data_IF_776135888765
#
_entry.id   IF_776135888765
#
_cell.length_a   1.000
_cell.length_b   1.000
_cell.length_c   1.000
_cell.angle_alpha   90.00
_cell.angle_beta   90.00
_cell.angle_gamma   90.00
#
_symmetry.space_group_name_H-M   'P 1'
#
loop_
_entity.id
_entity.type
_entity.pdbx_description
1 polymer ?
#
# COMPACT_ATOMS: atom_id res chain seq x y z
N UNK A 1 -18.82 -6.55 7.79
CA UNK A 1 -18.33 -5.63 7.10
C UNK A 1 -17.38 -6.06 5.72
N UNK A 2 -16.81 -5.54 4.93
CA UNK A 2 -16.17 -5.61 3.58
C UNK A 2 -14.76 -6.46 4.41
N UNK A 3 -14.60 -7.55 3.37
CA UNK A 3 -13.06 -8.45 3.78
C UNK A 3 -11.99 -7.80 2.83
N UNK A 4 -11.01 -7.42 3.78
CA UNK A 4 -9.87 -6.50 3.15
C UNK A 4 -9.10 -7.83 2.47
N UNK A 5 -9.04 -8.06 1.31
CA UNK A 5 -7.99 -8.95 0.41
C UNK A 5 -8.44 -8.69 -1.57
N UNK A 6 -7.29 -8.88 -2.05
CA UNK A 6 -7.39 -8.77 -3.35
C UNK A 6 -6.41 -7.66 -3.77
N UNK A 7 -7.01 -6.84 -4.31
CA UNK A 7 -6.09 -5.75 -4.98
C UNK A 7 -6.33 -4.51 -4.14
N UNK A 8 -5.42 -3.94 -3.41
CA UNK A 8 -5.38 -3.12 -2.92
C UNK A 8 -4.63 -1.92 -3.38
N UNK A 9 -5.28 -0.49 -3.41
CA UNK A 9 -4.06 0.18 -4.17
C UNK A 9 -3.90 1.41 -3.01
N UNK A 10 -2.11 1.26 -3.20
CA UNK A 10 -1.35 2.44 -2.18
C UNK A 10 -1.11 3.40 -3.03
N UNK A 11 -2.55 4.42 -3.13
CA UNK A 11 -2.92 5.54 -3.76
C UNK A 11 -2.32 6.48 -3.27
N UNK A 12 -1.64 6.84 -4.57
CA UNK A 12 -1.44 9.03 -4.88
C UNK A 12 -2.17 9.65 -3.94
N UNK A 13 -1.22 10.55 -3.45
CA UNK A 13 -1.72 12.08 -3.50
C UNK A 13 -1.28 12.76 -4.05
N UNK A 14 -2.61 13.27 -5.09
CA UNK A 14 -2.66 14.64 -5.67
C UNK A 14 -2.48 15.37 -5.19
N UNK A 15 -1.29 16.42 -6.16
CA UNK A 15 -0.72 17.88 -5.79
C UNK A 15 -1.14 18.76 -6.86
N UNK A 16 -1.17 20.32 -6.74
CA UNK A 16 -0.55 20.70 -8.04
C UNK A 16 1.11 21.45 -8.03
N UNK A 17 1.57 22.13 -9.10
CA UNK A 17 3.05 21.99 -9.07
C UNK A 17 3.60 23.05 -7.92
N UNK A 18 2.53 23.43 -7.33
CA UNK A 18 3.21 24.22 -6.04
C UNK A 18 3.33 23.31 -4.63
N UNK A 19 2.65 21.67 -4.87
CA UNK A 19 2.52 21.07 -3.84
C UNK A 19 1.59 21.13 -3.54
N UNK A 20 0.41 22.03 -3.08
CA UNK A 20 -0.77 21.90 -3.00
C UNK A 20 -1.83 20.51 -3.49
N UNK A 21 -2.42 20.12 -1.66
CA UNK A 21 -3.45 18.85 -2.35
C UNK A 21 -4.43 19.58 -3.27
N UNK A 22 -4.81 18.39 -4.81
CA UNK A 22 -5.63 18.59 -5.91
C UNK A 22 -6.52 17.81 -5.29
N UNK A 23 -7.95 18.42 -4.90
CA UNK A 23 -8.77 17.12 -4.44
C UNK A 23 -9.57 16.83 -5.34
N UNK A 24 -9.93 17.82 -6.50
CA UNK A 24 -10.33 17.20 -7.60
C UNK A 24 -9.66 15.74 -8.19
N UNK A 25 -8.99 16.05 -8.46
CA UNK A 25 -7.76 14.79 -8.92
C UNK A 25 -7.90 13.73 -8.10
N UNK A 26 -8.36 14.02 -6.58
CA UNK A 26 -8.10 12.99 -5.60
C UNK A 26 -9.41 12.10 -6.40
N UNK A 27 -10.38 12.55 -6.27
CA UNK A 27 -11.71 12.79 -6.16
C UNK A 27 -11.74 11.91 -7.79
N UNK A 28 -11.35 12.01 -8.96
CA UNK A 28 -11.12 11.38 -9.56
C UNK A 28 -10.32 10.01 -9.86
N UNK A 29 -9.72 10.25 -9.63
CA UNK A 29 -8.84 8.87 -8.85
C UNK A 29 -9.61 7.69 -8.06
N UNK A 30 -10.12 8.04 -7.25
CA UNK A 30 -10.72 7.26 -6.27
C UNK A 30 -12.04 6.60 -7.30
N UNK A 31 -13.15 7.79 -8.26
CA UNK A 31 -13.62 6.54 -8.89
C UNK A 31 -13.33 6.07 -10.30
N UNK A 32 -11.81 6.25 -10.63
CA UNK A 32 -10.86 5.17 -11.09
C UNK A 32 -10.80 4.16 -10.73
N UNK A 33 -10.51 3.56 -9.46
CA UNK A 33 -9.92 2.56 -8.61
C UNK A 33 -11.63 1.97 -8.57
N UNK A 34 -12.68 2.93 -8.24
CA UNK A 34 -14.28 1.97 -8.02
C UNK A 34 -14.59 1.38 -9.48
N UNK A 35 -14.12 2.19 -10.81
CA UNK A 35 -14.99 1.60 -12.26
C UNK A 35 -14.14 0.22 -12.35
N UNK A 36 -12.96 -0.03 -11.72
CA UNK A 36 -12.02 -0.61 -12.34
C UNK A 36 -11.89 -1.97 -11.54
N UNK A 37 -12.96 -2.16 -10.52
CA UNK A 37 -12.68 -3.24 -9.97
C UNK A 37 -11.39 -3.28 -8.33
N UNK A 38 -10.93 -2.14 -7.99
CA UNK A 38 -9.85 -2.19 -6.70
C UNK A 38 -10.64 -2.76 -5.43
N UNK A 39 -10.13 -3.64 -4.89
CA UNK A 39 -10.68 -4.21 -3.72
C UNK A 39 -10.43 -3.10 -2.46
N UNK A 40 -9.50 -2.46 -2.37
CA UNK A 40 -9.20 -1.60 -1.06
C UNK A 40 -8.66 -0.30 -1.56
N UNK A 41 -8.78 0.77 -0.73
CA UNK A 41 -7.79 2.02 -0.87
C UNK A 41 -6.96 1.71 0.18
N UNK A 42 -5.63 2.03 0.30
CA UNK A 42 -4.70 2.59 1.08
C UNK A 42 -4.16 3.92 0.79
N UNK A 43 -4.88 5.04 1.55
CA UNK A 43 -4.86 6.37 1.75
C UNK A 43 -3.94 6.49 2.89
N UNK A 44 -2.85 7.51 2.14
CA UNK A 44 -1.64 8.26 2.93
C UNK A 44 -0.51 6.87 3.76
N UNK A 45 -0.39 6.22 2.72
CA UNK A 45 0.83 5.36 2.90
C UNK A 45 1.94 6.27 2.21
N UNK A 46 2.90 5.51 2.41
CA UNK A 46 4.42 5.73 1.18
C UNK A 46 3.95 6.08 0.38
N UNK A 47 3.39 5.36 -0.21
CA UNK A 47 3.21 5.93 -2.11
C UNK A 47 2.46 7.31 -2.18
N UNK A 48 1.43 7.65 -0.92
CA UNK A 48 0.68 8.73 -0.69
C UNK A 48 1.75 9.97 -0.07
N UNK A 49 2.51 9.89 -0.17
CA UNK A 49 3.29 10.95 0.29
C UNK A 49 2.97 11.45 1.64
N UNK A 50 2.84 10.01 2.82
CA UNK A 50 2.80 10.49 4.36
C UNK A 50 3.34 11.06 5.21
N UNK A 51 5.15 11.15 4.58
CA UNK A 51 6.02 11.68 5.26
C UNK A 51 6.08 13.10 4.97
N UNK A 52 5.13 13.84 4.26
CA UNK A 52 4.94 15.32 4.05
C UNK A 52 3.92 15.89 3.95
N UNK A 53 3.03 14.93 4.42
CA UNK A 53 1.56 15.47 5.16
C UNK A 53 1.60 16.05 6.25
N UNK A 54 1.31 17.36 6.60
CA UNK A 54 1.24 17.52 8.03
C UNK A 54 -0.27 16.82 8.59
N UNK A 55 -0.52 16.89 9.88
CA UNK A 55 -1.10 15.98 10.81
C UNK A 55 -2.88 16.34 10.29
N UNK A 56 -3.30 17.59 9.58
CA UNK A 56 -4.72 17.72 9.28
C UNK A 56 -4.63 17.43 7.57
N UNK A 57 -3.57 17.66 6.60
CA UNK A 57 -3.74 17.14 5.77
C UNK A 57 -3.96 15.65 6.13
N UNK A 58 -3.26 14.83 6.59
CA UNK A 58 -3.32 13.72 6.60
C UNK A 58 -4.93 13.30 7.22
N UNK A 59 -5.54 13.87 8.07
CA UNK A 59 -6.93 13.67 8.60
C UNK A 59 -7.98 13.82 7.46
N UNK A 60 -7.65 15.11 6.73
CA UNK A 60 -8.62 15.44 6.07
C UNK A 60 -8.98 14.68 4.57
N UNK A 61 -7.28 14.08 3.70
CA UNK A 61 -7.32 13.24 2.91
C UNK A 61 -7.59 11.77 3.17
N UNK A 62 -7.54 11.46 4.34
CA UNK A 62 -8.50 10.19 4.79
C UNK A 62 -9.82 10.56 4.77
N UNK A 63 -10.74 11.17 5.85
CA UNK A 63 -11.99 11.93 5.57
C UNK A 63 -12.45 11.94 3.97
N UNK A 64 -11.62 12.64 2.72
CA UNK A 64 -12.41 12.61 2.20
C UNK A 64 -12.14 11.50 1.57
N UNK A 65 -11.39 10.68 1.16
CA UNK A 65 -11.59 8.92 0.96
C UNK A 65 -12.63 8.22 1.08
N UNK A 66 -12.87 8.27 2.75
CA UNK A 66 -13.85 7.79 3.50
C UNK A 66 -15.04 8.11 2.47
N UNK A 67 -15.09 9.69 2.36
CA UNK A 67 -16.54 10.03 2.30
C UNK A 67 -17.14 9.65 0.61
N UNK A 68 -16.32 9.64 -0.38
CA UNK A 68 -16.22 9.69 -1.49
C UNK A 68 -16.83 7.84 -2.04
N UNK A 69 -15.79 7.21 -1.14
CA UNK A 69 -16.12 5.69 -1.38
C UNK A 69 -17.66 5.01 -0.82
N UNK A 70 -17.62 5.35 0.40
CA UNK A 70 -19.19 5.63 1.03
C UNK A 70 -19.57 3.82 1.41
N UNK A 71 -18.70 3.49 1.94
CA UNK A 71 -18.98 2.26 2.31
C UNK A 71 -18.85 1.29 1.20
N UNK A 72 -18.44 0.90 -0.58
CA UNK A 72 -18.59 0.30 -1.39
C UNK A 72 -17.39 -0.40 -1.43
N UNK A 73 -16.04 -0.05 -0.48
CA UNK A 73 -14.44 -1.00 -0.40
C UNK A 73 -14.04 -0.38 1.19
N UNK A 74 -12.89 -0.95 1.44
CA UNK A 74 -12.70 -0.87 2.44
C UNK A 74 -11.55 0.40 2.54
N UNK A 75 -11.45 1.51 3.14
CA UNK A 75 -10.52 2.41 3.30
C UNK A 75 -9.74 2.00 4.27
N UNK A 76 -8.29 2.10 3.86
CA UNK A 76 -7.27 1.69 4.99
C UNK A 76 -6.76 2.98 5.25
N UNK A 77 -6.01 3.25 6.47
CA UNK A 77 -4.71 4.34 6.35
C UNK A 77 -3.68 4.27 6.63
N UNK A 78 -2.68 4.61 6.19
CA UNK A 78 -1.17 4.37 6.61
C UNK A 78 -1.35 5.60 7.67
N UNK A 79 -0.83 5.05 8.88
CA UNK A 79 -0.26 5.68 10.37
C UNK A 79 0.54 5.18 11.24
N UNK A 80 1.39 4.44 10.74
CA UNK A 80 2.79 3.60 11.46
C UNK A 80 3.48 5.25 11.36
N UNK A 81 4.31 4.98 12.43
CA UNK A 81 5.49 6.12 12.73
C UNK A 81 6.15 4.94 13.30
N UNK A 82 7.65 6.31 13.57
CA UNK A 82 8.72 5.82 14.91
C UNK A 82 9.03 5.69 15.93
N UNK A 83 8.09 6.86 16.36
CA UNK A 83 7.59 7.35 17.63
C UNK A 83 5.94 6.64 17.99
N UNK A 84 5.89 5.29 19.26
CA UNK A 84 4.77 4.78 19.61
C UNK A 84 4.03 5.54 19.82
N UNK A 85 4.22 6.96 20.44
CA UNK A 85 2.97 7.91 20.73
C UNK A 85 2.34 8.58 19.69
N UNK A 86 3.19 9.22 18.41
CA UNK A 86 2.82 9.28 17.37
C UNK A 86 1.89 8.54 16.53
N UNK A 87 2.38 7.14 16.84
CA UNK A 87 1.54 6.18 15.94
C UNK A 87 0.06 5.91 16.33
N UNK A 88 0.14 5.93 18.04
CA UNK A 88 -1.59 5.87 18.53
C UNK A 88 -2.00 7.15 18.38
N UNK A 89 -1.46 8.33 17.82
CA UNK A 89 -1.87 9.75 17.75
C UNK A 89 -2.93 9.76 16.21
N UNK A 90 -1.56 8.72 15.39
CA UNK A 90 -2.40 8.89 13.74
C UNK A 90 -3.68 8.11 13.84
N UNK A 91 -3.34 6.68 14.46
CA UNK A 91 -4.15 5.54 14.51
C UNK A 91 -5.77 6.10 15.35
N UNK A 92 -5.36 6.92 16.31
CA UNK A 92 -6.74 7.66 16.64
C UNK A 92 -7.81 8.22 15.43
N UNK A 93 -6.71 9.48 15.33
CA UNK A 93 -7.09 10.10 14.20
C UNK A 93 -7.53 9.71 12.77
N UNK A 94 -7.25 8.35 12.33
CA UNK A 94 -7.79 7.52 11.39
C UNK A 94 -8.98 7.16 11.41
N UNK A 95 -9.12 6.84 12.58
CA UNK A 95 -10.11 5.93 13.51
C UNK A 95 -11.47 6.95 13.41
N UNK A 96 -11.37 8.40 13.66
CA UNK A 96 -12.10 9.59 13.86
C UNK A 96 -12.52 9.69 12.65
N UNK A 97 -11.82 9.67 11.58
CA UNK A 97 -11.72 10.06 9.86
C UNK A 97 -12.82 9.43 9.36
N UNK A 98 -12.77 8.01 9.90
CA UNK A 98 -13.89 6.68 9.20
C UNK A 98 -13.32 5.83 9.26
N UNK A 99 -12.15 5.78 9.12
CA UNK A 99 -10.76 4.38 7.98
C UNK A 99 -11.74 3.19 8.71
N UNK A 100 -11.89 1.73 8.18
CA UNK A 100 -12.27 0.75 8.04
C UNK A 100 -10.98 0.09 9.08
N UNK A 101 -9.74 0.41 8.61
CA UNK A 101 -8.57 -0.02 8.94
C UNK A 101 -7.02 0.79 8.86
N UNK A 102 -5.95 0.57 9.67
CA UNK A 102 -4.86 1.10 9.33
C UNK A 102 -3.69 0.22 9.15
N UNK A 103 -2.67 0.91 7.99
CA UNK A 103 -1.69 -0.01 8.30
C UNK A 103 -0.37 0.81 8.83
N UNK A 104 0.08 0.04 9.50
CA UNK A 104 1.15 0.23 10.00
C UNK A 104 2.83 -0.32 9.80
N UNK A 105 3.69 1.32 9.34
CA UNK A 105 5.33 0.93 8.72
C UNK A 105 5.75 0.37 9.92
N UNK A 106 7.24 -0.37 10.30
CA UNK A 106 7.85 -0.91 11.32
C UNK A 106 9.02 0.94 11.98
N UNK A 107 8.62 0.99 12.74
CA UNK A 107 9.62 2.11 12.91
C UNK A 107 11.04 2.09 12.56
N UNK A 108 10.68 3.26 11.75
CA UNK A 108 12.08 3.18 10.62
C UNK A 108 13.22 4.58 11.18
N UNK A 109 14.75 4.39 11.35
CA UNK A 109 15.48 4.91 11.65
C UNK A 109 16.24 4.89 12.80
N UNK A 110 15.04 4.64 13.88
CA UNK A 110 15.63 3.93 15.18
C UNK A 110 15.70 2.90 15.75
N UNK A 111 15.53 1.91 14.73
CA UNK A 111 16.21 0.72 14.84
C UNK A 111 15.86 -0.32 16.16
N UNK A 112 14.77 -0.36 15.97
CA UNK A 112 14.57 -1.11 17.65
C UNK A 112 14.22 -2.79 17.34
N UNK A 113 14.88 -3.42 18.37
CA UNK A 113 14.93 -4.87 18.45
C UNK A 113 13.11 -5.59 18.27
N UNK A 114 13.63 -7.35 18.12
CA UNK A 114 12.08 -7.41 17.74
C UNK A 114 11.34 -7.30 18.98
N UNK A 115 12.22 -7.20 20.33
CA UNK A 115 10.96 -7.02 21.45
C UNK A 115 10.39 -5.76 21.27
N UNK A 116 11.12 -4.85 21.10
CA UNK A 116 10.45 -3.70 20.70
C UNK A 116 9.36 -2.96 19.76
N UNK A 117 9.44 -4.19 19.03
CA UNK A 117 8.64 -4.09 17.79
C UNK A 117 7.38 -5.00 18.19
N UNK A 118 7.50 -5.56 18.98
CA UNK A 118 6.22 -6.41 19.95
C UNK A 118 5.61 -5.65 20.63
N UNK A 119 6.06 -4.68 21.68
CA UNK A 119 5.56 -3.49 22.77
C UNK A 119 5.14 -2.55 21.62
N UNK A 120 5.68 -1.99 20.73
CA UNK A 120 5.24 -0.90 19.82
C UNK A 120 3.81 -1.51 19.40
N UNK A 121 3.66 -2.43 18.20
CA UNK A 121 2.68 -2.73 17.95
C UNK A 121 1.35 -3.05 18.66
N UNK A 122 2.17 -3.77 20.05
CA UNK A 122 1.05 -4.18 21.16
C UNK A 122 0.40 -2.80 21.66
N UNK A 123 1.18 -1.63 21.90
CA UNK A 123 0.62 -0.73 22.42
C UNK A 123 0.07 0.16 22.05
N UNK A 124 -0.09 -0.13 20.41
CA UNK A 124 -1.01 0.45 19.63
C UNK A 124 -2.47 0.02 18.99
N UNK A 125 -2.29 -1.50 19.03
CA UNK A 125 -3.58 -2.20 19.22
C UNK A 125 -4.25 -1.84 20.31
N UNK A 126 -3.90 -1.90 21.57
CA UNK A 126 -4.60 -1.62 22.47
C UNK A 126 -5.10 -0.66 22.95
N UNK A 127 -3.90 0.27 22.35
CA UNK A 127 -4.95 1.67 22.51
C UNK A 127 -5.90 2.14 21.99
N UNK A 128 -6.10 1.76 20.51
CA UNK A 128 -6.82 2.13 19.82
C UNK A 128 -7.83 0.79 18.71
N UNK A 129 -9.09 1.06 19.49
CA UNK A 129 -9.98 -0.24 18.57
C UNK A 129 -10.33 -0.11 17.24
N UNK A 130 -9.48 -0.22 16.51
CA UNK A 130 -9.50 -0.16 14.40
C UNK A 130 -8.61 -1.52 14.35
N UNK A 131 -9.61 -1.89 12.88
CA UNK A 131 -8.79 -3.26 12.52
C UNK A 131 -6.87 -2.82 12.33
N UNK A 132 -6.04 -3.41 12.68
CA UNK A 132 -4.42 -2.88 12.21
C UNK A 132 -3.60 -4.12 11.59
N UNK A 133 -3.15 -3.52 10.20
CA UNK A 133 -2.42 -4.05 9.44
C UNK A 133 -0.61 -3.82 9.62
N UNK A 134 0.05 -4.93 10.16
CA UNK A 134 1.71 -4.32 10.67
C UNK A 134 2.34 -4.12 8.77
N UNK A 135 3.28 -3.58 8.87
CA UNK A 135 3.90 -3.15 7.49
C UNK A 135 5.19 -3.56 7.73
N UNK A 136 6.09 -4.57 6.82
CA UNK A 136 7.47 -4.99 6.68
C UNK A 136 8.19 -4.78 5.55
N UNK A 137 9.19 -3.11 5.69
CA UNK A 137 9.92 -2.82 4.47
C UNK A 137 11.26 -2.47 4.87
N UNK A 138 11.96 -3.42 4.96
CA UNK A 138 13.45 -3.37 5.41
C UNK A 138 14.24 -2.49 4.70
N UNK A 139 13.87 -2.32 3.19
CA UNK A 139 14.92 -1.65 2.53
C UNK A 139 14.68 -0.29 2.90
N UNK A 140 13.84 0.31 3.21
CA UNK A 140 13.03 1.60 3.31
C UNK A 140 13.60 1.99 5.06
N UNK A 141 13.41 1.65 5.76
CA UNK A 141 13.27 1.77 7.53
C UNK A 141 14.51 1.23 8.22
N UNK A 142 15.37 0.32 7.33
CA UNK A 142 16.88 -0.05 8.41
C UNK A 142 16.65 -1.39 8.87
N UNK A 143 14.89 -1.48 9.35
CA UNK A 143 14.63 -2.40 10.14
C UNK A 143 13.77 -3.47 9.66
N UNK A 144 13.75 -4.89 10.10
CA UNK A 144 12.89 -6.15 9.69
C UNK A 144 12.37 -6.60 10.46
N UNK A 145 11.26 -6.88 10.85
CA UNK A 145 10.50 -7.66 11.59
C UNK A 145 10.29 -9.27 11.13
N UNK A 146 10.98 -9.48 11.89
CA UNK A 146 11.32 -11.21 11.50
C UNK A 146 9.72 -11.90 12.04
N UNK A 147 9.97 -13.37 11.30
CA UNK A 147 8.37 -13.99 11.32
C UNK A 147 8.03 -14.39 13.02
N UNK A 148 8.86 -14.65 13.43
CA UNK A 148 8.51 -15.11 14.88
C UNK A 148 7.97 -14.15 15.39
N UNK A 149 8.46 -12.59 15.51
CA UNK A 149 7.56 -11.46 15.72
C UNK A 149 6.50 -11.57 15.40
N UNK A 150 5.85 -11.23 14.05
CA UNK A 150 4.54 -11.29 12.95
C UNK A 150 3.60 -12.38 13.89
N UNK A 151 4.35 -14.06 13.98
CA UNK A 151 3.82 -14.69 14.58
C UNK A 151 3.11 -14.42 16.33
N UNK A 152 4.14 -14.28 16.77
CA UNK A 152 3.61 -13.36 18.30
C UNK A 152 2.57 -12.53 18.12
N UNK A 153 2.85 -11.27 17.50
CA UNK A 153 1.55 -10.47 17.23
C UNK A 153 0.58 -10.96 16.67
N UNK A 154 0.41 -11.94 15.55
CA UNK A 154 -0.99 -12.11 14.94
C UNK A 154 -2.23 -12.37 16.41
N UNK A 155 -1.73 -12.97 17.59
CA UNK A 155 -2.57 -12.95 18.63
C UNK A 155 -3.22 -12.04 18.98
N UNK A 156 -2.37 -10.90 18.89
CA UNK A 156 -2.55 -9.98 19.56
C UNK A 156 -4.19 -9.55 18.85
N UNK A 157 -4.71 -8.95 19.52
CA UNK A 157 -6.67 -7.99 19.28
C UNK A 157 -6.51 -7.26 18.77
N UNK A 158 -6.85 -6.89 17.88
CA UNK A 158 -6.73 -5.55 16.85
C UNK A 158 -5.77 -6.01 15.16
N UNK A 159 -4.73 -6.59 15.43
CA UNK A 159 -3.66 -6.85 14.84
C UNK A 159 -4.15 -8.29 13.96
N UNK A 160 -4.58 -7.41 12.50
CA UNK A 160 -5.92 -8.59 11.66
C UNK A 160 -4.76 -9.33 11.02
N UNK A 161 -3.41 -8.49 9.89
CA UNK A 161 -2.49 -8.94 9.30
C UNK A 161 -1.05 -8.21 9.05
N UNK A 162 -0.55 -8.70 7.92
CA UNK A 162 1.12 -7.96 7.43
C UNK A 162 0.61 -7.26 6.32
N UNK A 163 1.23 -6.17 5.74
CA UNK A 163 1.86 -6.43 4.51
C UNK A 163 3.31 -6.79 4.37
N UNK A 164 3.54 -7.67 3.88
CA UNK A 164 5.25 -8.04 3.79
C UNK A 164 5.75 -7.76 2.38
N UNK A 165 6.75 -6.78 2.48
CA UNK A 165 7.02 -6.03 1.61
C UNK A 165 8.88 -6.71 0.82
N UNK A 166 9.20 -7.18 1.71
CA UNK A 166 10.78 -7.73 1.67
C UNK A 166 11.04 -8.45 0.37
N UNK A 167 10.10 -8.96 -0.35
CA UNK A 167 9.84 -9.57 -1.29
C UNK A 167 10.72 -11.18 -1.40
N UNK A 168 10.47 -11.83 -0.56
CA UNK A 168 11.11 -12.98 0.12
C UNK A 168 10.01 -13.85 0.66
N UNK A 169 10.11 -14.64 -0.41
CA UNK A 169 8.53 -15.74 -0.20
C UNK A 169 9.30 -16.81 0.86
N UNK A 170 10.08 -16.87 1.00
CA UNK A 170 10.32 -18.33 2.24
C UNK A 170 9.79 -17.23 3.36
N UNK A 171 10.31 -15.58 3.59
CA UNK A 171 9.46 -15.36 4.60
C UNK A 171 7.87 -14.76 4.75
N UNK A 172 7.85 -15.18 3.60
CA UNK A 172 6.43 -15.14 3.53
C UNK A 172 5.38 -16.74 3.90
N UNK A 173 6.25 -17.44 3.56
CA UNK A 173 6.13 -19.10 3.71
C UNK A 173 6.34 -18.90 5.23
N UNK A 174 7.29 -18.97 5.77
CA UNK A 174 7.69 -18.52 7.59
C UNK A 174 6.36 -18.17 8.18
N UNK A 175 5.92 -16.99 7.67
CA UNK A 175 4.48 -16.44 8.52
C UNK A 175 3.43 -17.23 8.21
N UNK A 176 2.91 -17.62 7.12
CA UNK A 176 1.80 -18.32 7.07
C UNK A 176 1.51 -19.57 7.39
N UNK A 177 2.96 -20.26 7.41
CA UNK A 177 2.81 -21.87 8.48
C UNK A 177 2.43 -21.61 9.86
N UNK A 178 3.10 -20.13 10.22
CA UNK A 178 3.34 -20.18 11.80
C UNK A 178 1.28 -19.00 12.36
N UNK A 179 1.05 -18.72 11.50
CA UNK A 179 -0.56 -18.12 11.85
C UNK A 179 -1.75 -18.61 12.04
N UNK A 180 -2.87 -18.21 12.01
CA UNK A 180 -3.75 -18.77 11.96
C UNK A 180 -4.59 -18.27 10.11
N UNK A 181 -5.31 -19.02 10.07
CA UNK A 181 -6.02 -18.73 8.50
C UNK A 181 -6.54 -17.40 8.91
N UNK A 182 -7.16 -16.78 10.00
CA UNK A 182 -7.98 -15.69 9.63
C UNK A 182 -6.64 -14.24 9.44
N UNK A 183 -5.52 -14.42 9.98
CA UNK A 183 -4.22 -13.65 9.83
C UNK A 183 -3.91 -13.41 8.40
N UNK A 184 -4.13 -12.09 8.05
CA UNK A 184 -4.08 -11.61 6.39
C UNK A 184 -2.28 -11.92 6.26
N UNK A 185 -1.88 -12.50 4.84
CA UNK A 185 -0.57 -12.16 4.92
C UNK A 185 -0.89 -11.24 3.62
N UNK A 186 -0.56 -9.98 3.16
CA UNK A 186 -0.78 -9.34 2.12
C UNK A 186 0.74 -9.00 1.83
N UNK A 187 0.83 -9.02 0.48
CA UNK A 187 1.97 -8.59 -0.46
C UNK A 187 2.04 -7.56 -0.25
N UNK A 188 3.19 -6.80 -0.28
CA UNK A 188 3.54 -5.21 -0.53
C UNK A 188 4.64 -5.31 -1.56
N UNK A 189 4.63 -6.10 -2.61
CA UNK A 189 6.14 -5.99 -3.41
C UNK A 189 5.30 -6.60 -4.85
N UNK A 190 4.92 -5.83 -6.04
CA UNK A 190 4.62 -6.22 -6.81
C UNK A 190 4.87 -7.15 -8.02
N UNK A 191 6.50 -7.27 -7.59
CA UNK A 191 7.38 -8.84 -8.54
C UNK A 191 6.63 -10.13 -7.56
N UNK A 192 6.70 -10.06 -6.66
CA UNK A 192 6.31 -11.38 -5.57
C UNK A 192 5.25 -11.82 -5.80
N UNK A 193 3.99 -10.75 -5.92
CA UNK A 193 2.44 -10.48 -5.54
C UNK A 193 1.54 -12.22 -5.75
N UNK A 194 2.04 -12.29 -7.02
CA UNK A 194 1.32 -13.48 -7.82
C UNK A 194 1.42 -15.18 -6.46
N UNK A 195 2.69 -15.05 -6.27
CA UNK A 195 3.63 -16.28 -6.20
C UNK A 195 3.07 -16.28 -4.32
N UNK A 196 2.95 -15.14 -3.94
CA UNK A 196 2.79 -15.35 -2.12
C UNK A 196 1.04 -15.57 -2.19
N UNK A 197 0.04 -14.87 -3.23
CA UNK A 197 -1.13 -14.98 -2.84
C UNK A 197 -1.45 -16.81 -3.50
N UNK A 198 -0.68 -17.28 -4.10
CA UNK A 198 -0.74 -18.57 -4.72
C UNK A 198 -0.19 -19.61 -3.39
N UNK A 199 -0.11 -19.41 -2.88
CA UNK A 199 1.29 -19.87 -1.71
C UNK A 199 0.13 -19.52 -0.29
N UNK A 200 -1.21 -18.68 0.11
CA UNK A 200 -2.33 -18.47 0.82
C UNK A 200 -2.11 -17.29 1.14
N UNK A 201 -1.39 -16.76 0.79
CA UNK A 201 -1.50 -14.66 0.81
C UNK A 201 -3.16 -13.97 0.13
N UNK A 202 -3.40 -13.60 0.92
CA UNK A 202 -4.92 -13.10 1.03
C UNK A 202 -4.94 -11.85 -0.47
N UNK A 203 -3.93 -11.08 -0.75
CA UNK A 203 -4.03 -9.58 -1.50
C UNK A 203 -2.69 -9.21 -1.89
N UNK A 204 -2.52 -7.98 -2.36
CA UNK A 204 -1.32 -7.45 -2.73
C UNK A 204 -1.98 -5.57 -2.69
N UNK A 205 -1.06 -5.07 -1.49
CA UNK A 205 -1.43 -3.29 -1.68
C UNK A 205 -0.43 -3.43 -2.50
N UNK A 206 -0.63 -2.51 -3.80
CA UNK A 206 0.22 -2.41 -5.31
C UNK A 206 0.34 -1.12 -5.22
N UNK A 207 1.64 -0.84 -5.69
CA UNK A 207 1.75 0.56 -6.42
C UNK A 207 1.47 0.32 -8.04
N UNK A 208 1.96 -0.15 -8.71
CA UNK A 208 1.56 -0.60 -9.77
C UNK A 208 0.06 -0.41 -9.91
N UNK A 209 -1.12 -0.86 -9.42
CA UNK A 209 -1.99 -0.96 -8.89
C UNK A 209 -3.02 0.83 -9.45
N UNK A 210 -2.01 1.84 -8.84
CA UNK A 210 -2.49 2.90 -9.61
C UNK A 210 -2.23 3.22 -10.82
N UNK A 211 -1.92 2.66 -11.79
CA UNK A 211 -1.95 2.89 -13.24
C UNK A 211 -2.55 1.52 -13.94
N UNK A 212 -2.99 0.56 -13.43
CA UNK A 212 -3.33 -0.67 -13.76
C UNK A 212 -4.45 -1.56 -12.80
N UNK A 213 -5.80 -0.40 -12.58
CA UNK A 213 -6.60 -1.27 -11.37
C UNK A 213 -6.84 -2.65 -12.14
N UNK A 214 -7.15 -2.50 -13.43
CA UNK A 214 -8.02 -3.26 -13.92
C UNK A 214 -7.65 -4.83 -13.83
N UNK A 215 -5.58 -4.64 -14.13
CA UNK A 215 -5.17 -5.76 -14.83
C UNK A 215 -4.68 -6.18 -13.22
N UNK A 216 -4.76 -5.56 -12.08
CA UNK A 216 -4.00 -5.99 -10.94
C UNK A 216 -5.57 -6.41 -10.27
N UNK A 217 -6.59 -6.15 -10.32
CA UNK A 217 -7.83 -6.43 -9.82
C UNK A 217 -8.36 -8.38 -10.15
N UNK A 218 -7.97 -8.04 -11.51
CA UNK A 218 -8.00 -9.63 -12.09
C UNK A 218 -7.22 -10.71 -11.83
N UNK A 219 -5.41 -10.03 -11.70
CA UNK A 219 -4.98 -10.69 -11.26
C UNK A 219 -4.64 -11.32 -9.97
N UNK A 220 -5.49 -10.24 -9.00
CA UNK A 220 -5.09 -10.70 -7.88
C UNK A 220 -6.91 -11.78 -7.56
N UNK A 221 -7.83 -11.61 -7.95
CA UNK A 221 -8.67 -12.69 -8.36
C UNK A 221 -8.85 -13.71 -9.15
N UNK A 222 -7.81 -14.07 -10.07
CA UNK A 222 -7.25 -15.58 -10.53
C UNK A 222 -6.51 -16.09 -9.43
N UNK A 223 -5.50 -15.04 -8.76
CA UNK A 223 -4.71 -15.99 -7.81
C UNK A 223 -5.38 -16.15 -6.66
N UNK A 224 -6.45 -15.63 -6.17
CA UNK A 224 -6.89 -15.72 -4.72
C UNK A 224 -8.32 -17.26 -5.05
N UNK A 225 -8.07 -17.46 -6.45
CA UNK A 225 -9.09 -18.63 -7.31
C UNK A 225 -8.21 -20.23 -7.27
N UNK A 226 -7.20 -19.99 -7.12
CA UNK A 226 -5.76 -20.47 -7.78
C UNK A 226 -5.41 -20.83 -8.82
N UNK A 227 -6.15 -19.64 -9.77
CA UNK A 227 -5.81 -19.77 -11.19
C UNK A 227 -4.50 -19.39 -11.39
N UNK A 228 -3.31 -19.89 -11.33
CA UNK A 228 -2.13 -19.83 -11.67
C UNK A 228 -1.86 -19.35 -12.58
N UNK A 229 -2.45 -20.04 -14.21
CA UNK A 229 -2.21 -19.63 -15.45
C UNK A 229 -2.45 -18.57 -15.78
N UNK A 230 -4.00 -17.80 -15.71
CA UNK A 230 -3.84 -16.63 -15.61
C UNK A 230 -3.90 -15.35 -14.82
N UNK A 231 -3.58 -15.97 -13.86
CA UNK A 231 -2.63 -14.84 -12.71
C UNK A 231 -1.42 -14.95 -13.45
N UNK A 232 -0.57 -15.75 -13.64
CA UNK A 232 0.79 -15.18 -13.86
C UNK A 232 0.98 -14.63 -15.61
N UNK A 233 0.05 -14.78 -16.00
CA UNK A 233 0.03 -14.25 -17.63
C UNK A 233 -0.23 -13.14 -17.70
N UNK A 234 -1.21 -12.52 -16.60
CA UNK A 234 -1.60 -10.84 -16.49
C UNK A 234 -0.17 -10.48 -15.96
N UNK A 235 0.16 -11.14 -14.59
CA UNK A 235 1.75 -10.61 -14.14
C UNK A 235 2.69 -10.44 -15.11
N UNK A 236 3.06 -11.43 -16.03
CA UNK A 236 4.10 -10.79 -17.08
C UNK A 236 3.93 -10.01 -18.03
N UNK A 237 2.31 -9.48 -18.18
CA UNK A 237 2.56 -8.78 -18.65
C UNK A 237 2.70 -6.80 -18.10
N UNK A 238 2.71 -6.63 -16.36
CA UNK A 238 2.60 -6.36 -15.59
C UNK A 238 4.24 -5.79 -15.29
N UNK A 239 5.01 -6.80 -15.19
CA UNK A 239 6.31 -7.04 -15.17
C UNK A 239 7.49 -5.58 -15.54
N UNK A 240 7.51 -5.52 -17.02
CA UNK A 240 7.80 -3.92 -17.48
C UNK A 240 7.24 -2.66 -16.75
N UNK A 241 5.96 -2.66 -15.66
CA UNK A 241 5.88 -1.42 -14.91
C UNK A 241 6.10 -2.02 -13.42
N UNK A 242 6.38 -3.31 -12.56
CA UNK A 242 6.82 -3.35 -11.75
C UNK A 242 8.45 -2.85 -11.66
N UNK A 243 8.77 -3.54 -12.53
CA UNK A 243 10.17 -3.31 -12.56
C UNK A 243 10.41 -1.49 -12.57
N UNK A 244 9.89 -0.99 -13.55
CA UNK A 244 10.05 1.03 -13.89
C UNK A 244 9.81 1.52 -13.20
N UNK A 245 8.72 1.35 -12.22
CA UNK A 245 7.96 2.37 -11.10
C UNK A 245 9.27 2.34 -10.15
N UNK A 246 10.07 1.86 -10.13
CA UNK A 246 10.78 1.97 -9.10
C UNK A 246 12.12 2.38 -9.39
N UNK A 247 12.44 2.84 -10.78
CA UNK A 247 13.44 3.17 -11.71
C UNK A 247 14.57 4.54 -10.45
N UNK A 248 13.52 5.25 -10.10
CA UNK A 248 13.27 5.98 -8.93
C UNK A 248 12.86 5.88 -7.61
N UNK A 249 13.12 6.56 -6.63
CA UNK A 249 12.26 6.14 -5.05
C UNK A 249 10.63 6.37 -5.77
N UNK A 250 10.05 5.77 -4.79
CA UNK A 250 8.41 5.79 -5.23
C UNK A 250 8.09 6.51 -4.36
N UNK A 251 6.91 7.54 -4.53
CA UNK A 251 6.21 7.64 -5.60
C UNK A 251 6.50 8.58 -6.86
N UNK A 252 7.59 8.66 -6.84
CA UNK A 252 8.25 9.20 -8.01
C UNK A 252 7.94 9.03 -9.45
N UNK A 253 8.01 7.83 -10.01
CA UNK A 253 8.05 7.21 -11.06
C UNK A 253 6.39 7.25 -11.38
N UNK A 254 5.47 6.33 -10.48
CA UNK A 254 4.11 6.34 -10.22
C UNK A 254 3.18 7.69 -10.53
N UNK A 255 4.21 8.81 -10.01
CA UNK A 255 2.87 10.27 -10.10
C UNK A 255 3.41 10.84 -11.33
N UNK A 256 4.62 10.35 -12.07
CA UNK A 256 4.55 10.82 -13.28
C UNK A 256 3.58 9.79 -14.21
N UNK A 257 3.75 8.48 -14.21
CA UNK A 257 3.00 7.78 -15.26
C UNK A 257 1.48 7.85 -14.86
N UNK A 258 0.88 8.50 -13.73
CA UNK A 258 -0.78 9.18 -13.82
C UNK A 258 -0.46 10.71 -14.72
N UNK A 259 0.79 11.48 -14.34
CA UNK A 259 0.66 12.30 -15.14
C UNK A 259 0.71 12.49 -16.78
N UNK A 260 1.06 11.38 -17.69
CA UNK A 260 1.24 11.15 -18.56
C UNK A 260 -0.16 10.21 -19.00
N UNK A 261 -0.92 9.98 -18.16
CA UNK A 261 -2.06 9.08 -18.30
C UNK A 261 -3.38 10.27 -18.59
N UNK A 262 -2.82 11.52 -18.13
CA UNK A 262 -4.50 13.00 -17.70
C UNK A 262 -4.85 12.77 -16.61
N UNK A 263 -4.25 11.56 -15.92
CA UNK A 263 -5.56 11.84 -14.75
C UNK A 263 -4.83 12.60 -13.22
N UNK A 264 -3.58 13.10 -13.64
CA UNK A 264 -3.24 13.96 -12.10
C UNK A 264 -2.48 15.29 -12.53
N UNK A 265 -2.16 16.45 -11.50
CA UNK A 265 -0.68 17.21 -12.32
C UNK A 265 0.34 16.69 -11.86
N UNK A 266 1.65 17.53 -12.03
CA UNK A 266 2.78 17.04 -11.91
C UNK A 266 3.57 17.19 -10.66
N UNK A 267 2.54 17.27 -9.34
CA UNK A 267 2.76 18.06 -8.31
C UNK A 267 3.78 17.16 -7.56
N UNK A 268 4.67 17.07 -6.75
CA UNK A 268 5.01 16.02 -5.68
C UNK A 268 6.05 17.16 -4.64
N UNK A 269 5.89 17.00 -3.37
CA UNK A 269 6.82 17.37 -2.29
C UNK A 269 7.96 17.10 -2.01
N UNK A 270 8.95 17.98 -1.75
CA UNK A 270 10.35 17.94 -1.39
C UNK A 270 10.12 16.89 -0.12
N UNK A 271 11.29 16.39 0.46
CA UNK A 271 12.45 16.15 -0.81
C UNK A 271 12.32 15.14 -1.68
N UNK A 272 11.45 14.99 -2.03
CA UNK A 272 10.72 14.16 -3.59
C UNK A 272 10.94 15.13 -4.49
N UNK A 273 11.88 14.98 -5.46
CA UNK A 273 11.86 15.64 -7.09
C UNK A 273 10.86 15.07 -8.14
N UNK A 274 10.12 15.33 -9.02
CA UNK A 274 9.23 15.10 -10.23
C UNK A 274 10.51 14.21 -11.25
N UNK A 275 9.82 13.02 -11.64
CA UNK A 275 10.60 11.76 -12.44
C UNK A 275 12.04 12.66 -13.40
N UNK A 276 13.28 12.12 -13.62
CA UNK A 276 13.89 12.81 -13.95
C UNK A 276 13.97 12.52 -15.46
N UNK A 277 14.59 13.51 -16.50
CA UNK A 277 13.99 13.16 -17.95
C UNK A 277 14.67 12.16 -18.30
N UNK A 278 15.90 11.23 -18.13
CA UNK A 278 15.66 10.70 -18.53
C UNK A 278 15.75 9.33 -18.21
N UNK A 279 14.58 8.92 -17.01
CA UNK A 279 13.79 7.89 -17.17
C UNK A 279 12.58 8.29 -17.67
N UNK A 280 12.17 9.32 -18.30
CA UNK A 280 11.14 9.46 -18.92
C UNK A 280 10.54 8.38 -19.68
N UNK A 281 11.65 8.30 -20.87
CA UNK A 281 11.10 7.27 -22.11
C UNK A 281 11.49 5.86 -21.98
N UNK A 282 12.38 5.39 -20.88
CA UNK A 282 11.76 3.90 -20.85
C UNK A 282 10.83 3.71 -19.56
N UNK A 283 10.01 4.89 -18.61
CA UNK A 283 9.23 4.57 -18.03
C UNK A 283 7.87 4.73 -19.22
N UNK A 284 7.70 5.75 -20.29
CA UNK A 284 6.61 5.51 -21.07
C UNK A 284 6.53 4.69 -21.68
N UNK A 285 7.68 3.62 -22.26
CA UNK A 285 7.78 2.30 -22.92
C UNK A 285 7.42 1.14 -22.42
N UNK A 286 7.79 1.01 -20.93
CA UNK A 286 6.95 0.15 -20.04
C UNK A 286 5.46 0.26 -20.06
N UNK A 287 5.17 1.59 -19.90
CA UNK A 287 3.75 1.75 -19.72
C UNK A 287 3.01 0.67 -21.24
N UNK A 288 3.59 1.14 -22.16
CA UNK A 288 3.11 0.96 -23.37
C UNK A 288 3.26 -0.84 -23.89
N UNK A 289 4.18 -1.30 -23.17
CA UNK A 289 4.34 -2.94 -22.93
C UNK A 289 3.24 -3.61 -21.97
N UNK A 290 3.21 -2.77 -21.43
CA UNK A 290 2.19 -3.33 -19.90
C UNK A 290 0.60 -2.53 -20.63
N UNK A 291 0.07 -2.15 -21.37
CA UNK A 291 -0.93 -1.84 -22.21
C UNK A 291 -1.37 -0.77 -21.29
N UNK A 292 -1.23 0.13 -20.67
CA UNK A 292 -1.52 1.66 -19.64
C UNK A 292 -1.12 2.87 -20.46
N UNK A 293 -0.33 2.60 -22.12
CA UNK A 293 -0.59 3.75 -22.62
C UNK A 293 -0.25 3.16 -24.36
N UNK A 294 -1.06 3.75 -25.09
CA UNK A 294 -1.25 3.39 -26.49
C UNK A 294 -0.14 3.51 -27.37
#
# INVERSE_FOLDING_TARGET
GCMIAGSMVALVTPMDAQGRLDWDSLSKLVDFHLQNGTHAIVAVGTTGESATLDVNEHIEVIRFVVKQVAGRIPVIAGTGANSTREAIELTTNAKTAGADACLLVTPYYNKPTQEGLYQHFKAIAEAVDIPQILYNVPGRTACDMQADTVIRLSTVKNIIGIKEATGDLSRAKAILDGVSEDFLVISGDDPTAVELILMGGKGNISVTANVAPRAMADLCNAALKGDAVTARAIHEKLMPLNKTLFIESNPIPVKWALHEMGLMPDGIRLPLTWLSTACHEPLRQAMRQSGVLV
#
